data_IF_225350565639
#
_entry.id   IF_225350565639
#
_cell.length_a   1.000
_cell.length_b   1.000
_cell.length_c   1.000
_cell.angle_alpha   90.00
_cell.angle_beta   90.00
_cell.angle_gamma   90.00
#
_symmetry.space_group_name_H-M   'P 1'
#
loop_
_entity.id
_entity.type
_entity.pdbx_description
1 polymer ?
#
# COMPACT_ATOMS: atom_id res chain seq x y z
N UNK A 1 -17.87 2.81 10.19
CA UNK A 1 -17.28 3.61 10.78
C UNK A 1 -18.40 3.75 12.43
N UNK A 2 -19.16 4.35 11.38
CA UNK A 2 -20.47 4.58 13.09
C UNK A 2 -20.66 3.54 13.91
N UNK A 3 -20.85 2.60 13.42
CA UNK A 3 -20.95 1.16 14.26
C UNK A 3 -19.99 0.92 15.22
N UNK A 4 -18.84 1.44 15.10
CA UNK A 4 -17.60 1.05 15.63
C UNK A 4 -17.31 1.94 16.54
N UNK A 5 -18.23 3.45 16.95
CA UNK A 5 -17.85 4.18 17.32
C UNK A 5 -16.84 5.35 16.59
N UNK A 6 -15.96 5.33 15.85
CA UNK A 6 -15.02 6.07 15.01
C UNK A 6 -15.79 7.60 14.80
N UNK A 7 -15.65 8.31 15.37
CA UNK A 7 -15.97 9.82 14.40
C UNK A 7 -15.05 10.60 13.71
N UNK A 8 -15.24 11.67 12.80
CA UNK A 8 -14.44 12.55 11.98
C UNK A 8 -13.01 12.64 13.02
N UNK A 9 -12.75 13.01 14.39
CA UNK A 9 -12.01 13.41 15.30
C UNK A 9 -10.91 12.06 15.49
N UNK A 10 -11.57 10.88 15.75
CA UNK A 10 -11.08 9.67 16.33
C UNK A 10 -9.70 9.67 15.42
N UNK A 11 -8.36 9.14 16.15
CA UNK A 11 -7.43 8.58 15.48
C UNK A 11 -7.40 7.30 15.50
N UNK A 12 -7.99 6.64 13.91
CA UNK A 12 -7.40 5.15 13.73
C UNK A 12 -6.08 5.05 13.39
N UNK A 13 -5.77 3.69 13.94
CA UNK A 13 -4.39 2.73 14.31
C UNK A 13 -5.05 1.55 13.24
N UNK A 14 -4.18 1.45 12.31
CA UNK A 14 -4.33 -0.24 11.59
C UNK A 14 -3.38 -0.91 11.41
N UNK A 15 -3.16 -2.09 11.61
CA UNK A 15 -2.17 -3.09 11.71
C UNK A 15 -2.64 -4.39 10.77
N UNK A 16 -1.95 -5.24 11.01
CA UNK A 16 -2.24 -6.65 10.51
C UNK A 16 -0.91 -7.23 9.92
N UNK A 17 -1.41 -8.11 9.36
CA UNK A 17 -0.21 -9.84 9.32
C UNK A 17 0.25 -9.23 7.32
N UNK A 18 1.42 -9.78 7.50
CA UNK A 18 2.17 -10.12 6.11
C UNK A 18 2.59 -8.45 5.69
N UNK A 19 3.21 -8.34 6.49
CA UNK A 19 4.12 -6.65 6.50
C UNK A 19 3.13 -5.97 6.56
N UNK A 20 2.07 -6.21 7.25
CA UNK A 20 0.72 -4.87 7.28
C UNK A 20 0.19 -4.32 5.60
N UNK A 21 0.69 -5.33 4.74
CA UNK A 21 0.11 -5.34 3.78
C UNK A 21 -1.61 -5.05 3.58
N UNK A 22 -2.37 -5.34 3.80
CA UNK A 22 -4.00 -4.84 4.38
C UNK A 22 -4.43 -3.59 5.14
N UNK A 23 -2.95 -3.49 5.92
CA UNK A 23 -3.19 -2.34 6.93
C UNK A 23 -3.04 -1.03 6.04
N UNK A 24 -2.41 -1.24 5.57
CA UNK A 24 -1.26 -0.40 4.56
C UNK A 24 -2.45 -0.11 3.50
N UNK A 25 -2.96 -0.78 2.80
CA UNK A 25 -4.15 -0.66 1.84
C UNK A 25 -5.62 0.28 2.48
N UNK A 26 -6.13 -0.53 3.64
CA UNK A 26 -6.88 0.48 4.50
C UNK A 26 -6.42 1.52 4.92
N UNK A 27 -4.99 2.16 5.05
CA UNK A 27 -5.00 3.30 5.66
C UNK A 27 -5.44 3.94 4.02
N UNK A 28 -4.84 3.82 3.15
CA UNK A 28 -4.93 4.52 1.24
C UNK A 28 -6.32 4.65 1.65
N UNK A 29 -7.15 3.95 1.72
CA UNK A 29 -8.34 3.50 1.43
C UNK A 29 -9.25 5.15 2.45
N UNK A 30 -9.06 5.07 3.38
CA UNK A 30 -9.13 6.49 4.61
C UNK A 30 -9.18 8.00 3.48
N UNK A 31 -7.72 7.77 3.38
CA UNK A 31 -7.11 9.06 2.79
C UNK A 31 -7.76 9.42 1.32
N UNK A 32 -8.28 8.07 0.65
CA UNK A 32 -9.48 8.90 -0.63
C UNK A 32 -10.55 9.54 -0.19
N UNK A 33 -10.81 8.79 1.40
CA UNK A 33 -12.48 9.36 1.98
C UNK A 33 -12.16 10.73 2.91
N UNK A 34 -10.72 11.16 2.74
CA UNK A 34 -10.13 12.38 3.67
C UNK A 34 -10.32 12.20 5.38
N UNK A 35 -9.95 11.07 5.46
CA UNK A 35 -9.90 10.73 7.21
C UNK A 35 -8.21 10.68 7.30
N UNK A 36 -7.98 11.53 7.34
CA UNK A 36 -6.08 12.29 7.65
C UNK A 36 -5.97 11.63 8.61
N UNK A 37 -6.75 11.41 10.21
CA UNK A 37 -6.08 11.08 11.25
C UNK A 37 -6.50 9.59 11.33
N UNK A 38 -5.32 9.18 10.50
CA UNK A 38 -5.32 7.44 9.97
C UNK A 38 -3.40 7.36 10.53
N UNK A 39 -3.40 5.78 10.71
CA UNK A 39 -1.60 5.47 11.24
C UNK A 39 -1.85 4.01 11.12
N UNK A 40 -0.55 3.57 10.78
CA UNK A 40 -0.37 2.26 10.79
C UNK A 40 0.94 1.72 11.59
N UNK A 41 0.70 0.59 12.94
CA UNK A 41 1.80 0.02 13.66
C UNK A 41 2.47 -0.20 12.46
N UNK A 42 4.27 0.14 13.23
CA UNK A 42 5.11 -0.24 12.24
C UNK A 42 5.60 -1.69 12.84
N UNK A 43 5.74 -3.22 12.11
CA UNK A 43 6.18 -4.47 12.15
C UNK A 43 4.65 -5.09 12.38
N UNK A 44 3.15 -4.00 12.26
CA UNK A 44 1.90 -4.85 12.38
C UNK A 44 1.98 -5.77 13.62
N UNK A 45 0.88 -6.80 13.32
CA UNK A 45 0.48 -7.46 14.65
C UNK A 45 1.90 -8.69 14.89
N UNK A 46 2.91 -9.27 14.03
CA UNK A 46 3.46 -9.98 13.83
C UNK A 46 5.01 -9.43 15.31
N UNK A 47 5.33 -8.03 14.62
CA UNK A 47 6.15 -7.79 15.69
C UNK A 47 5.61 -7.80 17.19
N UNK A 48 4.16 -7.09 17.29
CA UNK A 48 3.64 -7.00 18.84
C UNK A 48 3.37 -8.12 18.92
N UNK A 49 3.12 -9.38 18.52
CA UNK A 49 3.25 -10.27 19.47
C UNK A 49 4.96 -11.04 20.03
N UNK A 50 5.41 -10.31 18.94
CA UNK A 50 6.72 -10.88 19.09
C UNK A 50 8.08 -10.36 20.23
N UNK A 51 7.23 -8.64 20.64
CA UNK A 51 7.53 -8.12 21.76
C UNK A 51 6.84 -8.67 23.02
N UNK A 52 6.50 -9.34 23.01
CA UNK A 52 5.62 -10.13 24.19
C UNK A 52 4.21 -8.97 24.22
N UNK A 53 4.33 -8.15 23.17
CA UNK A 53 2.57 -7.06 24.36
C UNK A 53 0.97 -8.17 24.62
N UNK A 54 0.47 -7.40 25.20
CA UNK A 54 -0.78 -7.75 25.33
C UNK A 54 -1.60 -8.30 24.05
N UNK A 55 -2.21 -9.64 23.88
CA UNK A 55 -3.16 -9.68 23.09
C UNK A 55 -4.30 -9.97 23.89
N UNK A 56 -5.83 -9.43 23.17
CA UNK A 56 -6.88 -10.15 23.57
C UNK A 56 -8.10 -10.62 22.54
N UNK A 57 -9.16 -11.49 22.67
CA UNK A 57 -10.11 -12.15 21.96
C UNK A 57 -10.94 -11.22 22.15
N UNK A 58 -11.37 -10.44 22.66
CA UNK A 58 -12.21 -9.74 23.28
C UNK A 58 -12.87 -8.78 22.63
N UNK A 59 -13.79 -8.41 21.60
CA UNK A 59 -14.41 -7.66 20.71
C UNK A 59 -14.92 -6.62 21.47
N UNK A 60 -14.46 -5.06 21.48
CA UNK A 60 -14.86 -4.45 22.42
C UNK A 60 -16.14 -3.71 21.31
N UNK A 61 -17.36 -3.11 22.52
CA UNK A 61 -18.82 -2.44 21.73
C UNK A 61 -18.16 -1.05 22.02
N UNK A 62 -18.34 -0.41 21.15
CA UNK A 62 -18.84 1.21 21.54
C UNK A 62 -20.24 1.92 20.99
N UNK A 63 -20.40 2.86 21.42
CA UNK A 63 -21.62 3.10 20.99
C UNK A 63 -21.28 3.91 19.49
N UNK A 64 -22.85 3.78 18.69
CA UNK A 64 -22.44 4.63 17.56
C UNK A 64 -22.22 6.07 17.62
N UNK A 65 -21.52 6.45 16.58
CA UNK A 65 -20.81 7.90 16.54
C UNK A 65 -21.49 8.53 15.39
N UNK A 66 -21.60 9.44 15.10
CA UNK A 66 -21.35 9.93 13.91
C UNK A 66 -20.62 10.75 13.03
N UNK A 67 -20.32 9.96 12.36
CA UNK A 67 -18.96 10.09 11.51
C UNK A 67 -20.35 10.34 10.34
N UNK A 68 -19.46 10.99 9.50
CA UNK A 68 -19.32 11.92 8.51
C UNK A 68 -18.10 11.09 7.30
N UNK A 69 -18.49 10.34 6.39
CA UNK A 69 -17.14 10.50 4.78
C UNK A 69 -17.55 11.57 3.95
N UNK A 70 -16.33 12.13 4.10
CA UNK A 70 -16.13 13.15 2.78
C UNK A 70 -16.90 12.42 1.78
N UNK A 71 -16.76 12.95 0.48
CA UNK A 71 -16.74 12.44 -0.89
C UNK A 71 -15.58 12.32 -0.89
N UNK A 72 -15.05 11.15 -2.13
CA UNK A 72 -14.38 10.21 -2.68
C UNK A 72 -13.54 11.43 -3.15
N UNK A 73 -12.03 11.46 -3.07
CA UNK A 73 -11.14 12.30 -4.10
C UNK A 73 -9.91 10.90 -4.50
N UNK A 74 -9.96 10.83 -5.63
CA UNK A 74 -9.13 9.87 -6.44
C UNK A 74 -7.95 10.53 -7.03
N UNK A 75 -8.03 12.35 -7.14
CA UNK A 75 -7.23 12.98 -8.23
C UNK A 75 -5.76 12.65 -7.11
N UNK A 76 -5.75 12.77 -5.99
CA UNK A 76 -4.12 13.14 -5.35
C UNK A 76 -3.54 12.15 -5.60
N UNK A 77 -4.18 10.62 -5.49
CA UNK A 77 -3.50 9.47 -4.70
C UNK A 77 -3.66 8.63 -5.61
N UNK A 78 -4.55 8.01 -6.66
CA UNK A 78 -5.03 7.30 -7.64
C UNK A 78 -5.00 7.56 -8.63
N UNK A 79 -3.91 6.86 -10.06
CA UNK A 79 -4.03 6.82 -11.50
C UNK A 79 -4.92 5.78 -12.13
N UNK A 80 -5.75 6.10 -12.85
CA UNK A 80 -6.70 4.90 -13.65
C UNK A 80 -5.54 5.04 -14.76
N UNK A 81 -6.39 3.84 -15.69
CA UNK A 81 -5.65 3.98 -16.82
C UNK A 81 -5.53 4.53 -18.13
N UNK A 82 -6.49 5.41 -17.85
CA UNK A 82 -5.76 6.50 -19.14
C UNK A 82 -4.77 7.46 -18.41
N UNK A 83 -4.67 7.80 -17.16
CA UNK A 83 -4.02 8.96 -16.03
C UNK A 83 -2.48 8.02 -16.65
N UNK A 84 -2.41 6.66 -16.41
CA UNK A 84 -1.32 5.82 -16.96
C UNK A 84 -0.55 5.77 -18.01
N UNK A 85 -1.79 5.99 -19.04
CA UNK A 85 -1.41 5.65 -20.49
C UNK A 85 -0.69 7.32 -20.42
N UNK A 86 -1.70 8.80 -20.23
CA UNK A 86 -0.89 9.82 -20.39
C UNK A 86 0.88 9.99 -19.62
N UNK A 87 0.62 9.59 -18.50
CA UNK A 87 2.23 8.94 -17.88
C UNK A 87 3.09 8.58 -18.65
N UNK A 88 2.69 7.71 -18.93
CA UNK A 88 3.82 6.17 -20.05
C UNK A 88 4.22 7.41 -21.09
N UNK A 89 3.26 8.12 -21.97
CA UNK A 89 3.57 8.70 -23.05
C UNK A 89 4.77 10.05 -22.87
N UNK A 90 4.41 10.55 -21.90
CA UNK A 90 5.43 11.59 -20.92
C UNK A 90 6.56 11.42 -20.99
N UNK A 91 7.39 9.88 -20.60
CA UNK A 91 8.43 9.60 -19.98
C UNK A 91 8.74 9.33 -18.62
N UNK A 92 7.24 9.55 -17.86
CA UNK A 92 7.40 10.24 -16.76
C UNK A 92 7.61 8.67 -15.80
N UNK A 93 8.02 8.65 -14.27
CA UNK A 93 8.40 7.20 -13.42
C UNK A 93 7.21 6.45 -13.36
N UNK A 94 7.30 4.95 -14.01
CA UNK A 94 6.67 3.75 -13.32
C UNK A 94 7.04 3.21 -12.26
N UNK A 95 6.84 2.27 -11.00
CA UNK A 95 7.10 1.68 -10.21
C UNK A 95 6.36 0.40 -9.91
N UNK A 96 6.49 -0.81 -10.69
CA UNK A 96 6.34 -2.14 -10.71
C UNK A 96 6.45 -2.43 -8.76
N UNK A 97 5.34 -2.54 -8.56
CA UNK A 97 5.56 -3.24 -7.11
C UNK A 97 5.35 -4.94 -7.11
N UNK A 98 4.72 -5.34 -8.25
CA UNK A 98 4.87 -6.94 -7.97
C UNK A 98 6.10 -7.50 -7.96
N UNK A 99 5.94 -9.11 -8.07
CA UNK A 99 7.20 -9.78 -7.83
C UNK A 99 7.92 -9.70 -9.26
N UNK A 100 9.42 -9.73 -8.83
CA UNK A 100 10.03 -10.16 -9.91
C UNK A 100 9.83 -10.64 -11.51
N UNK A 101 8.87 -11.92 -11.29
CA UNK A 101 8.89 -13.27 -11.85
C UNK A 101 7.38 -12.76 -12.39
N UNK A 102 6.51 -11.81 -11.69
CA UNK A 102 5.39 -11.01 -12.40
C UNK A 102 6.07 -10.21 -13.34
N UNK A 103 6.73 -9.70 -13.19
CA UNK A 103 7.63 -8.36 -13.66
C UNK A 103 7.92 -8.89 -15.50
N UNK A 104 8.56 -9.84 -15.16
CA UNK A 104 9.69 -10.27 -16.52
C UNK A 104 8.42 -11.34 -17.28
N UNK A 105 7.26 -10.93 -16.52
CA UNK A 105 6.24 -12.20 -17.66
C UNK A 105 6.36 -13.89 -17.15
N UNK A 106 7.07 -14.26 -16.31
CA UNK A 106 7.52 -15.69 -15.99
C UNK A 106 6.12 -15.94 -14.75
N UNK A 107 5.43 -15.45 -14.23
CA UNK A 107 4.06 -15.72 -13.45
C UNK A 107 3.49 -14.45 -13.96
N UNK A 108 1.75 -15.07 -14.19
CA UNK A 108 0.60 -14.74 -14.81
C UNK A 108 -0.08 -13.94 -13.48
N UNK A 109 -0.09 -14.36 -12.32
CA UNK A 109 -0.43 -14.39 -10.67
C UNK A 109 0.35 -14.78 -9.73
N UNK A 110 0.08 -14.73 -8.65
CA UNK A 110 0.94 -15.11 -7.74
C UNK A 110 0.55 -16.34 -7.30
N UNK A 111 0.82 -17.22 -6.61
CA UNK A 111 0.68 -19.05 -6.26
C UNK A 111 -0.59 -18.81 -6.18
N UNK A 112 -0.82 -18.50 -4.85
CA UNK A 112 -1.82 -18.36 -3.48
C UNK A 112 -2.86 -17.99 -4.30
N UNK A 113 -3.13 -16.72 -5.46
CA UNK A 113 -4.26 -16.23 -5.69
C UNK A 113 -4.45 -16.24 -7.23
N UNK A 114 -4.48 -17.45 -7.55
CA UNK A 114 -4.51 -17.88 -9.13
C UNK A 114 -5.82 -17.28 -9.98
N UNK A 115 -6.86 -17.07 -9.36
CA UNK A 115 -7.94 -15.96 -10.16
C UNK A 115 -7.55 -14.68 -10.30
N UNK A 116 -6.86 -13.99 -9.69
CA UNK A 116 -5.99 -12.61 -10.16
C UNK A 116 -5.16 -12.78 -11.35
N UNK A 117 -5.32 -14.02 -12.04
CA UNK A 117 -4.15 -14.01 -13.56
C UNK A 117 -4.29 -12.97 -14.31
N UNK A 118 -3.59 -12.65 -14.32
CA UNK A 118 -3.11 -11.04 -16.05
C UNK A 118 -3.51 -12.38 -17.42
N UNK A 119 -4.23 -11.01 -17.77
CA UNK A 119 -4.08 -11.64 -19.11
C UNK A 119 -3.12 -11.64 -19.90
N UNK A 120 -2.00 -10.97 -19.93
CA UNK A 120 -0.47 -10.40 -20.59
C UNK A 120 0.71 -10.67 -19.27
N UNK A 121 1.53 -11.14 -19.54
CA UNK A 121 2.67 -11.22 -19.11
C UNK A 121 3.94 -10.35 -19.22
N UNK A 122 4.22 -9.80 -18.38
CA UNK A 122 5.51 -8.41 -18.65
C UNK A 122 4.81 -7.35 -17.41
N UNK A 123 5.29 -6.04 -17.91
CA UNK A 123 5.21 -4.45 -16.97
C UNK A 123 4.73 -4.03 -18.12
N UNK A 124 4.26 -2.72 -17.43
CA UNK A 124 4.28 -1.46 -18.06
C UNK A 124 5.25 -1.08 -18.86
N UNK A 125 5.72 -0.74 -20.29
CA UNK A 125 6.81 -0.17 -20.86
C UNK A 125 7.53 1.31 -19.97
N UNK A 126 9.03 1.23 -19.57
CA UNK A 126 9.45 1.85 -18.74
C UNK A 126 9.33 2.10 -17.31
N UNK A 127 8.41 0.81 -16.98
CA UNK A 127 8.21 1.06 -15.57
C UNK A 127 9.79 0.51 -14.75
N UNK A 128 10.04 0.79 -13.87
CA UNK A 128 10.85 -0.23 -13.08
C UNK A 128 10.81 -1.42 -11.80
N UNK A 129 10.86 -2.20 -11.73
CA UNK A 129 10.91 -3.38 -10.77
C UNK A 129 11.08 -2.97 -8.85
N UNK A 130 10.43 -2.87 -8.65
CA UNK A 130 10.75 -2.95 -7.04
C UNK A 130 9.79 -3.56 -6.20
N UNK A 131 9.85 -5.05 -5.96
CA UNK A 131 8.90 -5.63 -5.40
C UNK A 131 8.58 -4.42 -3.73
N UNK A 132 7.13 -4.77 -3.25
CA UNK A 132 6.74 -4.43 -2.41
C UNK A 132 7.37 -4.78 -1.00
N UNK A 133 7.37 -5.87 -0.94
CA UNK A 133 8.50 -6.32 0.24
C UNK A 133 9.38 -5.62 1.00
N UNK A 134 10.52 -4.92 -0.58
CA UNK A 134 11.15 -4.54 -0.26
C UNK A 134 11.21 -3.31 0.46
N UNK A 135 10.74 -2.52 0.84
CA UNK A 135 10.14 -1.46 1.63
C UNK A 135 10.37 -1.95 3.52
N UNK A 136 10.28 -3.34 3.62
CA UNK A 136 10.16 -3.98 4.83
C UNK A 136 11.37 -4.40 5.30
N UNK A 137 11.40 -4.59 6.46
CA UNK A 137 12.24 -5.26 7.16
C UNK A 137 11.91 -6.76 7.47
N UNK A 138 12.71 -7.74 7.72
CA UNK A 138 12.45 -9.52 7.85
C UNK A 138 11.12 -9.13 9.70
N UNK A 139 11.48 -8.37 10.28
CA UNK A 139 10.31 -8.12 11.52
C UNK A 139 9.16 -7.85 11.21
N UNK A 140 8.83 -7.44 9.37
CA UNK A 140 7.59 -6.44 9.52
C UNK A 140 7.45 -5.07 9.69
N UNK A 141 8.69 -4.11 10.17
CA UNK A 141 9.08 -3.32 10.13
C UNK A 141 9.63 -2.32 8.63
N UNK A 142 9.00 -1.48 8.65
CA UNK A 142 9.35 -0.10 7.45
C UNK A 142 10.89 -0.29 7.42
N UNK A 143 11.48 -0.16 6.28
CA UNK A 143 12.91 0.41 6.23
C UNK A 143 13.09 1.73 6.67
N UNK A 144 14.51 1.96 7.03
CA UNK A 144 14.25 3.56 7.29
C UNK A 144 14.71 4.13 5.97
N UNK A 145 14.74 5.88 6.48
CA UNK A 145 14.81 6.78 5.43
C UNK A 145 15.85 6.53 3.89
N UNK A 146 17.15 5.80 4.91
CA UNK A 146 18.54 6.41 3.78
C UNK A 146 18.60 4.64 3.30
N UNK A 147 17.74 3.56 3.95
CA UNK A 147 17.67 2.43 3.59
C UNK A 147 16.45 2.65 1.72
N UNK A 148 15.49 3.38 2.49
CA UNK A 148 14.44 3.22 1.66
C UNK A 148 14.81 4.63 0.00
N UNK A 149 15.97 5.46 0.40
CA UNK A 149 16.39 6.44 -0.74
C UNK A 149 17.59 5.18 -1.18
N UNK A 150 18.26 4.34 -1.08
CA UNK A 150 19.51 3.87 -2.02
C UNK A 150 18.47 2.86 -2.88
N UNK A 151 17.21 1.64 -2.42
CA UNK A 151 16.01 1.56 -3.36
C UNK A 151 15.56 2.05 -4.25
N UNK A 152 15.16 3.61 -3.93
CA UNK A 152 14.39 4.27 -4.86
C UNK A 152 14.81 5.22 -5.57
N UNK A 153 16.04 6.28 -4.87
CA UNK A 153 16.81 7.15 -5.38
C UNK A 153 18.13 6.19 -6.18
N UNK A 154 19.18 5.46 -5.44
CA UNK A 154 19.63 4.79 -5.84
C UNK A 154 20.15 3.75 -7.48
N UNK A 155 19.02 2.93 -6.68
CA UNK A 155 19.18 2.18 -7.76
C UNK A 155 18.34 2.06 -9.02
N UNK A 156 16.75 2.58 -8.89
CA UNK A 156 16.26 2.91 -9.92
C UNK A 156 15.88 4.53 -10.39
N UNK A 157 16.45 5.00 -9.96
CA UNK A 157 17.29 6.47 -9.96
C UNK A 157 15.82 7.48 -10.32
N UNK A 158 14.77 7.40 -8.88
CA UNK A 158 14.10 8.51 -8.49
C UNK A 158 14.65 9.77 -7.67
N UNK A 159 13.67 10.98 -8.48
CA UNK A 159 14.23 12.10 -7.49
C UNK A 159 13.37 12.70 -6.61
N UNK A 160 13.78 12.91 -5.24
CA UNK A 160 12.59 13.50 -5.17
C UNK A 160 11.74 14.65 -5.65
N UNK A 161 10.62 14.46 -5.23
CA UNK A 161 9.46 15.62 -6.32
C UNK A 161 9.03 14.84 -7.83
N UNK A 162 10.25 13.73 -8.01
CA UNK A 162 8.84 13.32 -8.99
C UNK A 162 7.66 12.75 -9.19
N UNK A 163 7.03 12.57 -9.93
CA UNK A 163 5.45 12.95 -9.73
C UNK A 163 5.65 10.66 -10.40
N UNK A 164 5.58 10.27 -9.85
CA UNK A 164 5.14 8.67 -9.81
C UNK A 164 4.15 8.14 -9.63
N UNK A 165 3.98 7.15 -10.65
CA UNK A 165 3.11 6.02 -10.42
C UNK A 165 3.47 4.84 -9.92
N UNK A 166 2.86 4.42 -8.92
CA UNK A 166 3.01 2.93 -8.04
C UNK A 166 1.66 2.03 -8.43
N UNK A 167 2.07 0.94 -9.60
CA UNK A 167 0.99 -0.37 -9.51
C UNK A 167 1.30 -1.55 -9.17
N UNK A 168 0.37 -2.34 -9.08
CA UNK A 168 0.42 -3.63 -8.81
C UNK A 168 -0.64 -4.25 -9.71
N UNK A 169 -0.88 -5.57 -9.79
CA UNK A 169 -1.98 -6.90 -10.48
C UNK A 169 -3.45 -5.83 -10.10
N UNK A 170 -3.49 -5.81 -8.60
CA UNK A 170 -5.38 -5.04 -8.49
C UNK A 170 -5.15 -4.01 -7.82
N UNK A 171 -3.95 -3.32 -7.27
CA UNK A 171 -4.29 -2.15 -7.17
C UNK A 171 -4.19 -1.97 -4.99
N UNK A 172 -3.40 -3.03 -4.72
CA UNK A 172 -3.61 -3.78 -3.65
C UNK A 172 -2.27 -3.11 -2.40
N UNK A 173 -1.10 -3.30 -3.56
CA UNK A 173 0.24 -3.86 -2.22
C UNK A 173 0.72 -2.30 -2.68
#
# INVERSE_FOLDING_TARGET
>A
MERNGISNDTTVIFYGDKNNWWATYAFWVFQLFGHTNAKVIDGGRAKWIAEGRATTREVPKYAASNYKAKERNDEPIRAFRDDVLVHVKAGKPLVDVRSTKEYTGELLHMPDYPQEGALRGGHIPGAKSVPWARAANSDGTFKNADELKAIYEGEISLKKGDDVIAYCRIGER
#
